data_IF_879229063673
#
_entry.id   IF_879229063673
#
_cell.length_a   1.000
_cell.length_b   1.000
_cell.length_c   1.000
_cell.angle_alpha   90.00
_cell.angle_beta   90.00
_cell.angle_gamma   90.00
#
_symmetry.space_group_name_H-M   'P 1'
#
loop_
_entity.id
_entity.type
_entity.pdbx_description
1 polymer ?
#
# COMPACT_ATOMS: atom_id res chain seq x y z
N UNK A 1 -19.88 -34.91 23.21
CA UNK A 1 -21.05 -35.16 22.63
C UNK A 1 -21.32 -33.52 22.34
N UNK A 2 -20.84 -32.73 23.16
CA UNK A 2 -20.94 -31.47 23.54
C UNK A 2 -20.51 -30.38 22.27
N UNK A 3 -19.27 -31.01 21.68
CA UNK A 3 -18.54 -30.14 20.30
C UNK A 3 -19.68 -29.48 18.97
N UNK A 4 -20.06 -30.83 18.49
CA UNK A 4 -20.81 -31.05 17.58
C UNK A 4 -22.10 -30.56 16.95
N UNK A 5 -22.75 -30.03 18.77
CA UNK A 5 -24.27 -29.58 18.66
C UNK A 5 -23.59 -28.40 18.71
N UNK A 6 -23.07 -27.79 19.35
CA UNK A 6 -22.40 -26.16 19.54
C UNK A 6 -22.10 -25.15 18.09
N UNK A 7 -20.32 -26.20 17.25
CA UNK A 7 -20.06 -25.80 16.88
C UNK A 7 -19.86 -26.58 15.20
N UNK A 8 -21.28 -27.54 14.98
CA UNK A 8 -21.50 -28.06 13.70
C UNK A 8 -20.32 -29.36 13.86
N UNK A 9 -20.89 -30.22 12.94
CA UNK A 9 -19.22 -31.38 12.34
C UNK A 9 -18.47 -30.49 11.63
N UNK A 10 -17.41 -31.17 12.45
CA UNK A 10 -15.65 -30.92 12.15
C UNK A 10 -15.62 -29.54 11.98
N UNK A 11 -16.42 -28.96 13.21
CA UNK A 11 -15.99 -27.04 13.31
C UNK A 11 -16.67 -26.29 12.22
N UNK A 12 -17.47 -26.78 10.84
CA UNK A 12 -18.17 -26.37 10.11
C UNK A 12 -18.68 -24.63 10.78
N UNK A 13 -19.78 -24.70 11.42
CA UNK A 13 -20.50 -23.73 11.65
C UNK A 13 -19.03 -22.25 12.51
N UNK A 14 -18.17 -23.29 13.50
CA UNK A 14 -16.93 -22.27 13.79
C UNK A 14 -16.31 -21.60 12.74
N UNK A 15 -15.99 -22.32 11.85
CA UNK A 15 -15.17 -21.51 10.73
C UNK A 15 -15.92 -20.35 9.81
N UNK A 16 -17.08 -20.59 9.23
CA UNK A 16 -17.98 -20.14 9.17
C UNK A 16 -18.02 -18.39 10.14
N UNK A 17 -18.20 -18.54 10.92
CA UNK A 17 -18.26 -17.92 12.03
C UNK A 17 -16.69 -17.10 12.29
N UNK A 18 -16.14 -17.44 12.22
CA UNK A 18 -14.76 -16.82 12.18
C UNK A 18 -14.24 -16.36 10.56
N UNK A 19 -14.79 -17.00 9.69
CA UNK A 19 -14.25 -16.21 8.09
C UNK A 19 -15.08 -14.56 8.27
N UNK A 20 -16.25 -15.20 9.10
CA UNK A 20 -17.04 -13.47 8.59
C UNK A 20 -17.00 -12.88 9.94
N UNK A 21 -16.09 -13.19 11.24
CA UNK A 21 -16.03 -11.99 12.07
C UNK A 21 -14.30 -12.18 12.83
N UNK A 22 -13.55 -11.57 12.39
CA UNK A 22 -12.29 -11.59 12.50
C UNK A 22 -11.59 -11.00 13.79
N UNK A 23 -12.44 -10.74 14.49
CA UNK A 23 -12.28 -10.38 16.08
C UNK A 23 -12.16 -11.41 17.34
N UNK A 24 -12.96 -12.45 16.62
CA UNK A 24 -13.83 -13.38 17.70
C UNK A 24 -12.00 -14.57 17.80
N UNK A 25 -12.22 -14.91 19.01
CA UNK A 25 -11.16 -16.11 19.42
C UNK A 25 -12.28 -16.45 20.55
N UNK A 26 -12.43 -17.91 20.20
CA UNK A 26 -12.77 -18.88 20.98
C UNK A 26 -12.19 -19.97 21.74
N UNK A 27 -12.54 -19.59 23.21
CA UNK A 27 -11.76 -20.79 24.12
C UNK A 27 -13.03 -21.34 25.21
N UNK A 28 -12.38 -22.40 25.57
CA UNK A 28 -12.81 -23.45 26.57
C UNK A 28 -13.05 -22.72 27.92
N UNK A 29 -13.33 -23.71 28.82
CA UNK A 29 -13.71 -23.26 30.25
C UNK A 29 -11.94 -23.36 31.02
N UNK A 30 -11.06 -24.05 30.59
CA UNK A 30 -9.62 -24.23 30.94
C UNK A 30 -8.74 -22.50 30.31
N UNK A 31 -9.24 -22.22 29.38
CA UNK A 31 -8.63 -20.88 28.73
C UNK A 31 -8.03 -21.54 27.23
N UNK A 32 -8.12 -22.85 26.65
CA UNK A 32 -7.59 -23.34 26.27
C UNK A 32 -8.43 -23.23 24.15
N UNK A 33 -7.76 -23.16 23.39
CA UNK A 33 -8.39 -22.00 22.24
C UNK A 33 -9.22 -23.51 21.55
N UNK A 34 -10.39 -23.04 20.83
CA UNK A 34 -11.53 -24.78 20.10
C UNK A 34 -10.68 -24.71 18.90
N UNK A 35 -10.13 -25.41 18.57
CA UNK A 35 -10.06 -25.54 16.99
C UNK A 35 -9.22 -26.70 17.01
N UNK A 36 -9.37 -27.07 15.06
CA UNK A 36 -7.97 -28.29 14.49
C UNK A 36 -7.33 -26.83 14.24
N UNK A 37 -6.50 -27.75 13.07
CA UNK A 37 -5.44 -27.16 12.50
C UNK A 37 -5.81 -26.18 11.29
N UNK A 38 -7.18 -26.36 10.64
CA UNK A 38 -7.81 -25.33 10.03
C UNK A 38 -8.07 -24.04 10.60
N UNK A 39 -8.74 -24.26 11.91
CA UNK A 39 -9.67 -23.26 12.93
C UNK A 39 -8.24 -22.44 13.44
N UNK A 40 -6.87 -23.29 13.72
CA UNK A 40 -5.74 -22.60 13.88
C UNK A 40 -5.77 -21.65 12.78
N UNK A 41 -5.66 -21.56 11.62
CA UNK A 41 -4.95 -20.87 10.67
C UNK A 41 -6.17 -19.78 10.94
N UNK A 42 -7.22 -19.77 10.71
CA UNK A 42 -7.98 -18.93 11.02
C UNK A 42 -7.61 -17.99 11.52
N UNK A 43 -7.84 -18.66 12.82
CA UNK A 43 -7.03 -17.39 13.91
C UNK A 43 -6.08 -16.84 13.76
N UNK A 44 -4.97 -17.77 13.38
CA UNK A 44 -3.85 -16.63 12.89
C UNK A 44 -3.66 -15.96 11.52
N UNK A 45 -4.76 -16.17 10.95
CA UNK A 45 -5.32 -14.90 9.81
C UNK A 45 -6.04 -13.56 10.58
N UNK A 46 -6.65 -14.22 11.20
CA UNK A 46 -7.53 -13.15 12.11
C UNK A 46 -6.36 -12.48 13.08
N UNK A 47 -5.63 -12.87 13.57
CA UNK A 47 -5.15 -12.15 14.75
C UNK A 47 -4.16 -10.87 13.83
N UNK A 48 -3.72 -11.76 12.68
CA UNK A 48 -3.07 -10.70 11.64
C UNK A 48 -3.64 -9.74 11.14
N UNK A 49 -5.01 -9.92 10.86
CA UNK A 49 -5.82 -8.64 10.52
C UNK A 49 -6.15 -7.72 12.23
N UNK A 50 -6.42 -8.20 12.69
CA UNK A 50 -6.41 -7.43 13.70
C UNK A 50 -5.19 -6.51 14.29
N UNK A 51 -4.10 -6.90 13.85
CA UNK A 51 -2.46 -6.24 13.97
C UNK A 51 -2.52 -5.52 12.79
N UNK A 52 -3.29 -5.66 11.67
CA UNK A 52 -2.93 -4.98 10.74
C UNK A 52 -4.04 -3.34 10.67
N UNK A 53 -4.93 -4.12 10.86
CA UNK A 53 -5.82 -2.78 11.38
C UNK A 53 -6.02 -1.77 12.46
N UNK A 54 -4.83 -2.22 13.45
CA UNK A 54 -4.32 -1.44 14.54
C UNK A 54 -3.40 -1.16 14.00
N UNK A 55 -2.56 -1.26 13.11
CA UNK A 55 -1.39 -0.77 12.47
C UNK A 55 -1.96 0.67 11.98
N UNK A 56 -2.95 0.96 11.19
CA UNK A 56 -3.61 1.51 10.16
C UNK A 56 -3.66 2.90 11.06
N UNK A 57 -4.04 2.60 12.33
CA UNK A 57 -4.18 3.97 13.21
C UNK A 57 -2.75 4.84 13.78
N UNK A 58 -2.00 3.82 13.85
CA UNK A 58 -0.40 4.60 13.98
C UNK A 58 0.10 5.70 13.26
N UNK A 59 0.83 6.65 13.25
CA UNK A 59 1.33 7.53 12.91
C UNK A 59 2.61 7.40 11.72
N UNK A 60 2.22 8.55 10.60
CA UNK A 60 2.61 7.39 8.89
C UNK A 60 4.05 7.29 9.14
N UNK A 61 5.48 7.53 9.98
CA UNK A 61 6.79 7.12 9.50
C UNK A 61 6.97 5.76 10.30
N UNK A 62 6.57 5.39 11.79
CA UNK A 62 6.85 3.87 11.72
C UNK A 62 5.91 3.42 11.29
N UNK A 63 4.33 3.39 10.67
CA UNK A 63 3.83 2.62 9.85
C UNK A 63 4.56 1.92 8.81
N UNK A 64 5.63 2.60 7.89
CA UNK A 64 6.29 2.43 7.00
C UNK A 64 7.09 1.31 6.86
N UNK A 65 7.84 1.19 8.11
CA UNK A 65 8.67 0.76 8.77
C UNK A 65 8.33 -0.97 9.58
N UNK A 66 7.43 -0.82 9.78
CA UNK A 66 6.19 -1.54 10.53
C UNK A 66 5.75 -2.89 9.14
N UNK A 67 4.92 -1.91 8.37
CA UNK A 67 4.73 -2.79 7.45
C UNK A 67 5.50 -3.51 6.85
N UNK A 68 6.98 -3.04 5.91
CA UNK A 68 8.05 -3.57 5.45
C UNK A 68 8.67 -4.80 6.18
N UNK A 69 8.30 -4.56 7.47
CA UNK A 69 9.25 -5.81 8.49
C UNK A 69 7.97 -6.64 8.76
N UNK A 70 6.57 -6.35 8.47
CA UNK A 70 6.04 -7.51 8.68
C UNK A 70 5.62 -8.16 6.99
N UNK A 71 5.75 -7.48 6.09
CA UNK A 71 6.07 -8.02 5.04
C UNK A 71 6.99 -8.95 4.65
N UNK A 72 8.31 -8.94 5.09
CA UNK A 72 9.69 -9.57 5.38
C UNK A 72 9.32 -10.89 5.96
N UNK A 73 9.11 -10.32 7.08
CA UNK A 73 8.83 -11.54 8.23
C UNK A 73 7.27 -12.79 8.54
N UNK A 74 6.93 -11.54 8.79
CA UNK A 74 5.11 -12.37 9.56
C UNK A 74 4.31 -12.78 8.28
N UNK A 75 4.38 -12.08 6.89
CA UNK A 75 3.97 -12.25 5.89
C UNK A 75 4.69 -12.93 5.06
N UNK A 76 5.87 -13.38 5.56
CA UNK A 76 6.48 -13.73 4.06
C UNK A 76 6.13 -15.24 3.61
N UNK A 77 6.41 -15.09 2.28
CA UNK A 77 5.77 -16.49 1.71
C UNK A 77 4.04 -16.93 2.02
N UNK A 78 3.67 -15.76 2.54
CA UNK A 78 1.77 -15.84 2.38
C UNK A 78 1.31 -15.06 1.97
N UNK A 79 0.63 -15.77 0.54
CA UNK A 79 0.23 -14.57 -0.03
C UNK A 79 -1.29 -13.67 0.71
N UNK A 80 -2.45 -14.70 0.98
CA UNK A 80 -3.27 -14.05 2.02
C UNK A 80 -2.55 -12.90 2.93
N UNK A 81 -1.97 -13.25 3.81
CA UNK A 81 -1.37 -12.19 5.20
C UNK A 81 -0.17 -10.64 4.09
N UNK A 82 0.27 -11.30 2.87
CA UNK A 82 0.85 -9.94 2.17
C UNK A 82 -0.41 -9.23 1.49
N UNK A 83 -1.03 -9.70 0.97
CA UNK A 83 -2.39 -9.25 0.51
C UNK A 83 -3.07 -8.35 1.37
N UNK A 84 -3.88 -9.10 3.25
CA UNK A 84 -4.37 -8.12 3.48
C UNK A 84 -3.64 -6.72 4.47
N UNK A 85 -2.60 -7.42 4.39
CA UNK A 85 -1.20 -6.32 4.90
C UNK A 85 -1.19 -4.90 4.37
N UNK A 86 -1.05 -5.27 2.41
CA UNK A 86 -0.79 -4.58 1.78
C UNK A 86 -2.43 -3.78 1.22
N UNK A 87 -3.75 -4.46 1.37
CA UNK A 87 -4.72 -3.64 1.17
C UNK A 87 -5.07 -3.11 2.19
N UNK A 88 -4.78 -2.74 3.46
CA UNK A 88 -4.86 -2.05 4.34
C UNK A 88 -3.94 -0.92 4.62
N UNK A 89 -3.20 -0.64 3.61
CA UNK A 89 -2.18 0.30 4.01
C UNK A 89 -1.53 0.49 2.06
N UNK A 90 -2.48 0.58 1.14
CA UNK A 90 -2.28 1.17 0.44
C UNK A 90 -1.15 2.26 0.10
N UNK A 91 -1.31 3.17 0.82
CA UNK A 91 -0.56 4.32 0.71
C UNK A 91 0.98 3.79 1.18
N UNK A 92 1.03 3.39 2.29
CA UNK A 92 2.57 2.86 2.54
C UNK A 92 3.14 2.14 1.30
N UNK A 93 2.08 1.04 1.21
CA UNK A 93 2.49 0.65 -0.60
C UNK A 93 3.28 1.63 -1.40
N UNK A 94 2.50 2.53 -2.07
CA UNK A 94 3.17 3.67 -2.88
C UNK A 94 4.35 3.98 -2.67
N UNK A 95 4.56 4.02 -1.06
CA UNK A 95 5.52 4.86 -0.30
C UNK A 95 7.11 3.66 -0.20
N UNK A 96 6.65 2.71 -0.30
CA UNK A 96 7.83 1.82 -0.67
C UNK A 96 8.48 1.50 -1.56
N UNK A 97 7.30 1.46 -3.26
CA UNK A 97 7.56 1.50 -4.33
C UNK A 97 8.35 2.66 -5.02
N UNK A 98 7.90 4.08 -4.28
CA UNK A 98 8.57 4.81 -4.82
C UNK A 98 9.45 5.12 -4.32
N UNK A 99 10.08 4.44 -2.81
CA UNK A 99 11.50 4.82 -2.47
C UNK A 99 12.45 3.76 -3.26
N UNK A 100 12.02 2.84 -3.66
CA UNK A 100 12.44 1.74 -4.61
C UNK A 100 13.01 1.92 -6.08
N UNK A 101 12.27 3.18 -6.68
CA UNK A 101 12.51 3.54 -7.85
C UNK A 101 13.96 4.55 -7.68
N UNK A 102 13.69 5.42 -6.79
CA UNK A 102 14.54 6.53 -6.50
C UNK A 102 16.43 5.55 -5.84
N UNK A 103 15.78 4.20 -5.68
CA UNK A 103 17.45 3.51 -5.77
C UNK A 103 17.80 2.94 -6.55
N UNK A 104 17.07 2.61 -7.52
CA UNK A 104 17.35 1.84 -8.95
C UNK A 104 17.74 3.59 -9.44
N UNK A 105 17.48 4.33 -9.73
CA UNK A 105 18.17 5.65 -10.74
C UNK A 105 19.33 6.27 -10.00
N UNK A 106 19.70 5.93 -8.60
CA UNK A 106 20.69 6.80 -7.97
C UNK A 106 21.81 5.52 -8.42
N UNK A 107 21.59 5.02 -9.05
CA UNK A 107 22.48 3.76 -9.62
C UNK A 107 22.86 3.63 -10.94
N UNK A 108 22.09 4.77 -12.00
CA UNK A 108 22.96 4.80 -13.19
C UNK A 108 24.28 6.12 -13.11
N UNK A 109 25.22 5.62 -13.11
CA UNK A 109 25.92 6.37 -13.08
C UNK A 109 25.90 7.09 -14.66
N UNK A 110 27.22 8.17 -14.86
CA UNK A 110 26.72 9.64 -15.56
C UNK A 110 26.61 8.52 -17.35
N UNK A 111 24.89 8.71 -17.85
CA UNK A 111 24.61 8.37 -18.82
C UNK A 111 25.47 9.16 -19.61
N UNK A 112 26.04 8.33 -21.00
CA UNK A 112 26.76 9.57 -22.19
C UNK A 112 25.46 10.50 -22.64
N UNK A 113 25.63 11.86 -22.51
CA UNK A 113 24.81 12.92 -23.33
C UNK A 113 25.16 12.42 -24.60
N UNK A 114 23.92 12.29 -25.51
CA UNK A 114 23.53 12.61 -26.99
C UNK A 114 24.30 14.17 -26.65
N UNK A 115 25.39 14.06 -27.62
CA UNK A 115 25.95 15.52 -27.85
C UNK A 115 25.41 16.06 -29.12
N UNK A 116 23.91 17.46 -28.35
CA UNK A 116 23.43 18.53 -29.02
C UNK A 116 24.06 18.89 -29.66
N UNK A 117 24.65 18.47 -31.06
CA UNK A 117 25.15 19.43 -32.56
C UNK A 117 24.77 21.08 -32.08
N UNK A 118 25.81 21.57 -32.23
CA UNK A 118 25.39 22.97 -32.53
C UNK A 118 24.48 23.42 -33.80
N UNK A 119 23.25 23.98 -33.52
CA UNK A 119 22.63 24.99 -34.61
C UNK A 119 22.55 26.37 -34.16
N UNK A 120 23.42 26.82 -34.43
CA UNK A 120 22.88 28.55 -35.38
C UNK A 120 21.86 29.16 -34.97
N UNK A 121 22.19 29.97 -33.73
CA UNK A 121 21.95 31.82 -33.68
C UNK A 121 20.56 32.17 -34.57
N UNK A 122 19.46 31.94 -34.31
CA UNK A 122 18.36 32.88 -35.19
C UNK A 122 17.58 34.11 -33.99
N UNK A 123 18.24 35.20 -34.07
CA UNK A 123 17.70 36.40 -33.04
C UNK A 123 16.46 36.32 -33.88
N UNK A 124 14.92 36.26 -33.32
CA UNK A 124 13.75 37.04 -33.90
C UNK A 124 13.60 38.20 -32.81
N UNK A 125 14.08 39.09 -33.29
CA UNK A 125 14.18 40.46 -32.46
C UNK A 125 13.15 41.22 -33.82
N UNK A 126 12.02 40.87 -33.92
CA UNK A 126 10.61 41.97 -34.83
C UNK A 126 10.30 42.75 -33.56
N UNK A 127 11.00 43.75 -33.17
CA UNK A 127 10.20 45.27 -34.37
C UNK A 127 9.03 45.69 -34.18
N UNK A 128 8.29 46.48 -32.92
CA UNK A 128 7.26 46.96 -33.70
C UNK A 128 7.72 47.92 -34.68
N UNK A 129 6.73 48.40 -35.27
CA UNK A 129 6.65 49.64 -35.96
C UNK A 129 5.22 50.43 -35.45
N UNK A 130 6.02 51.64 -34.55
CA UNK A 130 5.54 52.81 -34.09
C UNK A 130 5.42 53.43 -35.36
N UNK A 131 4.52 54.21 -36.01
CA UNK A 131 4.36 55.62 -36.61
C UNK A 131 2.60 56.20 -36.67
N UNK A 132 2.48 57.29 -36.22
CA UNK A 132 1.19 58.12 -36.28
C UNK A 132 0.76 57.92 -37.47
N UNK A 133 -0.51 58.51 -37.42
CA UNK A 133 -1.23 60.02 -38.51
C UNK A 133 -2.10 60.46 -38.02
N UNK A 134 -2.22 61.53 -37.45
CA UNK A 134 -3.48 62.27 -36.61
C UNK A 134 -4.01 63.07 -38.47
N UNK A 135 -5.79 63.03 -38.44
CA UNK A 135 -6.50 64.16 -39.03
C UNK A 135 -7.54 64.28 -38.13
N UNK A 136 -7.55 65.47 -37.89
CA UNK A 136 -9.11 65.67 -37.35
C UNK A 136 -9.77 66.94 -38.31
N UNK A 137 -10.72 67.07 -37.85
CA UNK A 137 -12.59 67.77 -38.44
C UNK A 137 -13.76 67.00 -38.12
N UNK A 138 -14.30 68.03 -37.23
CA UNK A 138 -15.51 68.96 -37.39
C UNK A 138 -16.13 69.16 -38.50
N UNK A 139 -17.54 68.91 -38.51
CA UNK A 139 -18.36 69.67 -37.98
C UNK A 139 -19.97 68.56 -37.37
#
# INVERSE_FOLDING_TARGET
MVRDEAFGPDFSLLRVVLEQNRNLTVVDEADAIYGDELIDSLYGLNYFYQGSAELAIEPSPERSTLVATALAESASNNFQRSSLLLSDHVDVLCEIIWHADLDVRGREGPSPQPKQGNLSRRRSREQSPRTAKRVSRRE
#
